data_IF_330415073826
#
_entry.id   IF_330415073826
#
_cell.length_a   1.000
_cell.length_b   1.000
_cell.length_c   1.000
_cell.angle_alpha   90.00
_cell.angle_beta   90.00
_cell.angle_gamma   90.00
#
_symmetry.space_group_name_H-M   'P 1'
#
loop_
_entity.id
_entity.type
_entity.pdbx_description
1 polymer ?
#
# COMPACT_ATOMS: atom_id res chain seq x y z
N UNK A 1 10.89 -15.65 12.90
CA UNK A 1 10.22 -15.42 12.06
C UNK A 1 9.65 -13.75 12.18
N UNK A 2 9.20 -13.43 10.68
CA UNK A 2 8.20 -11.81 10.42
C UNK A 2 7.09 -11.56 11.22
N UNK A 3 6.68 -10.64 11.69
CA UNK A 3 5.29 -10.85 12.03
C UNK A 3 4.61 -10.11 10.81
N UNK A 4 2.97 -10.32 10.84
CA UNK A 4 2.28 -9.87 9.53
C UNK A 4 1.30 -9.54 10.11
N UNK A 5 0.36 -8.69 9.67
CA UNK A 5 -0.83 -8.32 9.48
C UNK A 5 -2.10 -8.89 8.65
N UNK A 6 -2.88 -9.36 8.67
CA UNK A 6 -3.68 -9.99 8.03
C UNK A 6 -4.65 -8.83 7.94
N UNK A 7 -5.87 -8.98 6.93
CA UNK A 7 -6.31 -7.52 6.27
C UNK A 7 -7.91 -8.64 6.03
N UNK A 8 -9.02 -8.12 6.96
CA UNK A 8 -10.17 -8.44 6.12
C UNK A 8 -10.82 -7.31 6.55
N UNK A 9 -12.21 -6.59 5.07
CA UNK A 9 -12.21 -5.59 4.96
C UNK A 9 -14.12 -5.64 4.90
N UNK A 10 -14.46 -4.62 5.73
CA UNK A 10 -15.90 -4.38 6.12
C UNK A 10 -16.33 -3.15 5.42
N UNK A 11 -17.02 -2.98 4.71
CA UNK A 11 -17.92 -1.85 3.81
C UNK A 11 -18.60 -1.07 4.94
N UNK A 12 -18.64 0.42 5.50
CA UNK A 12 -18.86 1.29 6.01
C UNK A 12 -20.11 2.01 5.07
N UNK A 13 -20.99 2.66 5.60
CA UNK A 13 -22.12 3.39 5.02
C UNK A 13 -21.90 4.79 5.83
N UNK A 14 -21.00 4.99 6.64
CA UNK A 14 -20.87 6.58 7.38
C UNK A 14 -19.47 6.57 7.03
N UNK A 15 -18.81 8.11 7.01
CA UNK A 15 -17.19 8.35 6.60
C UNK A 15 -16.55 7.90 7.78
N UNK A 16 -15.41 7.23 7.79
CA UNK A 16 -14.67 7.24 8.77
C UNK A 16 -13.64 8.44 8.75
N UNK A 17 -13.65 9.31 9.98
CA UNK A 17 -13.21 10.31 10.69
C UNK A 17 -11.78 10.30 11.50
N UNK A 18 -11.62 8.74 11.62
CA UNK A 18 -10.79 8.66 12.91
C UNK A 18 -9.49 7.91 11.94
N UNK A 19 -7.91 8.28 12.80
CA UNK A 19 -7.17 7.75 12.54
C UNK A 19 -7.15 6.04 12.39
N UNK A 20 -7.39 5.27 11.49
CA UNK A 20 -7.76 3.85 11.59
C UNK A 20 -6.73 3.22 9.98
N UNK A 21 -6.70 2.47 9.86
CA UNK A 21 -6.16 1.63 8.41
C UNK A 21 -7.64 1.43 7.86
N UNK A 22 -7.87 2.17 6.67
CA UNK A 22 -9.13 2.55 5.67
C UNK A 22 -8.69 2.31 4.10
N UNK A 23 -9.86 2.01 3.62
CA UNK A 23 -9.77 2.20 2.09
C UNK A 23 -10.43 2.76 1.46
N UNK A 24 -10.74 3.66 0.70
CA UNK A 24 -11.75 4.51 0.30
C UNK A 24 -12.06 5.42 1.05
N UNK A 25 -12.57 6.40 0.62
CA UNK A 25 -13.29 7.81 1.19
C UNK A 25 -12.27 8.97 0.69
N UNK A 26 -12.43 9.67 1.99
CA UNK A 26 -11.34 10.53 2.18
C UNK A 26 -10.06 10.62 3.31
N UNK A 27 -8.74 10.75 3.40
CA UNK A 27 -7.97 10.65 3.82
C UNK A 27 -8.26 11.21 5.61
N UNK A 28 -7.69 10.99 6.55
CA UNK A 28 -7.67 11.44 7.56
C UNK A 28 -6.65 12.28 7.98
N UNK A 29 -5.93 13.36 7.31
CA UNK A 29 -4.52 13.71 7.83
C UNK A 29 -4.50 13.89 9.52
N UNK A 30 -2.95 13.92 9.97
CA UNK A 30 -2.21 13.84 10.95
C UNK A 30 -1.89 15.20 11.28
N UNK A 31 -1.51 16.08 9.64
CA UNK A 31 -0.82 16.84 9.71
C UNK A 31 -1.83 18.11 8.77
N UNK A 32 -1.20 19.10 8.04
CA UNK A 32 -1.75 19.63 7.59
C UNK A 32 -2.20 18.61 5.96
N UNK A 33 -3.20 18.70 5.51
CA UNK A 33 -3.35 18.14 3.93
C UNK A 33 -2.22 18.46 2.60
N UNK A 34 -1.68 17.41 1.99
CA UNK A 34 -0.88 16.66 1.53
C UNK A 34 -1.21 16.35 0.62
N UNK A 35 -2.18 16.75 -0.29
CA UNK A 35 -3.02 15.82 -1.84
C UNK A 35 -2.12 15.82 -2.53
N UNK A 36 -1.14 14.57 -2.87
CA UNK A 36 -0.43 14.90 -3.87
C UNK A 36 -0.76 15.18 -5.93
N UNK A 37 -0.12 15.34 -6.69
CA UNK A 37 -0.75 15.60 -8.29
C UNK A 37 0.88 14.97 -8.55
N UNK A 38 -0.64 14.63 -10.11
CA UNK A 38 0.29 13.67 -11.24
C UNK A 38 1.58 14.78 -11.67
N UNK A 39 2.30 14.48 -12.64
CA UNK A 39 3.34 15.94 -13.16
C UNK A 39 2.35 16.74 -14.39
N UNK A 40 1.36 15.97 -14.31
CA UNK A 40 0.13 16.99 -15.30
C UNK A 40 -0.77 18.15 -14.33
N UNK A 41 -0.01 18.23 -13.01
CA UNK A 41 -0.61 19.06 -12.11
C UNK A 41 -2.15 18.33 -11.75
N UNK A 42 -2.61 17.12 -12.13
CA UNK A 42 -4.10 16.83 -11.92
C UNK A 42 -3.91 16.34 -9.79
N UNK A 43 -4.92 16.19 -9.51
CA UNK A 43 -5.09 15.44 -8.12
C UNK A 43 -4.83 14.14 -8.47
N UNK A 44 -4.17 13.43 -7.76
CA UNK A 44 -4.27 11.60 -8.08
C UNK A 44 -5.52 11.14 -6.53
N UNK A 45 -5.66 10.25 -6.81
CA UNK A 45 -7.17 9.55 -6.42
C UNK A 45 -6.80 8.60 -4.78
N UNK A 46 -7.20 9.56 -4.05
CA UNK A 46 -7.11 8.32 -3.00
C UNK A 46 -7.46 6.96 -2.63
N UNK A 47 -6.77 6.15 -2.48
CA UNK A 47 -6.91 4.35 -2.43
C UNK A 47 -6.95 4.06 -0.52
N UNK A 48 -5.73 4.42 -0.02
CA UNK A 48 -6.32 4.09 1.28
C UNK A 48 -5.36 4.68 2.25
N UNK A 49 -5.61 4.49 3.11
CA UNK A 49 -4.74 5.14 4.72
C UNK A 49 -4.03 3.81 5.04
N UNK A 50 -2.84 3.47 5.94
CA UNK A 50 -2.48 2.39 6.89
C UNK A 50 -1.61 3.00 7.99
N UNK A 51 -2.47 2.66 9.20
CA UNK A 51 -1.48 2.88 10.46
C UNK A 51 -0.45 2.03 9.95
N UNK A 52 1.02 2.84 10.46
CA UNK A 52 2.05 2.29 10.55
C UNK A 52 2.30 1.67 11.99
N UNK A 53 1.90 0.68 12.17
CA UNK A 53 2.35 -0.42 13.76
C UNK A 53 3.70 -0.83 14.19
N UNK A 54 4.49 0.12 15.44
CA UNK A 54 5.49 -0.47 15.85
C UNK A 54 5.97 -1.83 15.98
N UNK A 55 4.83 -2.49 16.10
CA UNK A 55 4.70 -4.23 16.38
C UNK A 55 5.31 -4.42 15.25
N UNK A 56 5.56 -3.86 13.84
CA UNK A 56 5.99 -4.12 12.61
C UNK A 56 6.76 -3.56 11.65
N UNK A 57 6.81 -2.18 12.22
CA UNK A 57 8.02 -1.18 11.83
C UNK A 57 8.44 -0.41 12.75
N UNK A 58 10.21 -0.21 13.01
CA UNK A 58 10.64 0.40 14.04
C UNK A 58 10.66 2.02 13.36
N UNK A 59 10.48 3.06 14.16
CA UNK A 59 10.34 4.46 14.29
C UNK A 59 9.59 4.65 13.10
N UNK A 60 8.01 4.10 14.05
CA UNK A 60 6.74 4.82 12.85
C UNK A 60 5.52 4.65 14.09
N UNK A 61 6.00 5.10 15.21
CA UNK A 61 5.15 5.78 16.57
C UNK A 61 4.41 7.29 15.94
N UNK A 62 3.18 6.48 15.65
CA UNK A 62 2.01 7.85 15.24
C UNK A 62 2.10 8.52 13.59
N UNK A 63 2.85 7.32 12.75
CA UNK A 63 2.61 7.74 11.47
C UNK A 63 1.66 6.89 10.57
N UNK A 64 0.72 7.54 10.30
CA UNK A 64 0.20 7.20 8.80
C UNK A 64 0.51 7.30 7.44
N UNK A 65 0.63 6.17 6.64
CA UNK A 65 0.87 6.54 5.24
C UNK A 65 -0.73 6.87 4.48
N UNK A 66 -0.44 7.33 3.13
CA UNK A 66 -1.59 7.62 2.45
C UNK A 66 -1.23 7.00 1.02
N UNK A 67 -1.80 6.18 0.88
CA UNK A 67 -1.35 5.66 -1.01
C UNK A 67 -2.58 6.78 -1.84
N UNK A 68 -1.80 7.11 -2.73
CA UNK A 68 -2.89 7.91 -4.01
C UNK A 68 -2.16 7.29 -5.44
N UNK A 69 -3.08 6.77 -6.66
CA UNK A 69 -3.03 6.52 -7.57
C UNK A 69 -3.52 7.74 -9.11
N UNK A 70 -3.00 7.58 -9.84
CA UNK A 70 -4.23 8.04 -10.78
C UNK A 70 -5.28 7.07 -11.79
N UNK A 71 -6.22 7.85 -11.84
CA UNK A 71 -7.45 6.85 -12.89
C UNK A 71 -7.17 6.99 -14.19
N UNK A 72 -6.16 7.55 -14.85
CA UNK A 72 -6.00 8.10 -16.37
C UNK A 72 -5.84 6.82 -16.99
N UNK A 73 -5.92 6.46 -18.11
CA UNK A 73 -5.55 5.27 -19.04
C UNK A 73 -3.93 5.30 -19.13
N UNK A 74 -3.42 6.07 -19.42
CA UNK A 74 -2.21 6.21 -20.11
C UNK A 74 -0.92 6.42 -18.52
N UNK A 75 -1.66 6.26 -17.50
CA UNK A 75 -0.42 6.49 -16.32
C UNK A 75 -0.51 5.40 -16.39
N UNK A 76 1.13 5.27 -15.84
CA UNK A 76 2.35 4.13 -15.93
C UNK A 76 2.41 3.54 -13.93
N UNK A 77 1.16 3.18 -13.76
CA UNK A 77 0.94 3.60 -12.10
C UNK A 77 1.56 2.07 -11.38
N UNK A 78 2.16 1.19 -12.34
CA UNK A 78 3.01 0.02 -12.11
C UNK A 78 4.23 0.26 -11.52
N UNK A 79 5.00 1.44 -12.55
CA UNK A 79 6.18 2.10 -12.16
C UNK A 79 6.51 2.91 -11.08
N UNK A 80 6.86 2.78 -9.74
CA UNK A 80 7.31 3.78 -8.33
C UNK A 80 7.78 5.03 -8.90
N UNK A 81 8.15 5.02 -10.20
CA UNK A 81 8.58 6.54 -10.54
C UNK A 81 8.17 7.64 -11.09
N UNK A 82 7.24 6.72 -12.25
CA UNK A 82 6.17 7.51 -13.59
C UNK A 82 6.34 8.41 -12.51
N UNK A 83 5.67 8.59 -11.48
CA UNK A 83 4.50 9.79 -11.13
C UNK A 83 3.12 9.97 -10.74
N UNK A 84 2.43 8.62 -11.18
CA UNK A 84 1.13 8.47 -11.64
C UNK A 84 0.78 7.99 -9.96
N UNK A 85 1.85 7.32 -9.43
CA UNK A 85 1.35 7.29 -8.19
C UNK A 85 2.43 7.97 -6.88
N UNK A 86 0.98 8.22 -5.36
CA UNK A 86 2.64 8.81 -4.17
C UNK A 86 2.44 8.17 -3.33
N UNK A 87 3.20 8.27 -2.18
CA UNK A 87 2.78 7.87 -1.09
C UNK A 87 3.48 9.10 0.08
N UNK A 88 2.36 9.51 0.77
CA UNK A 88 2.26 10.36 1.29
C UNK A 88 2.36 9.57 3.21
N UNK A 89 4.20 9.75 3.51
CA UNK A 89 3.48 9.76 5.24
C UNK A 89 3.43 10.90 6.26
N UNK A 90 2.59 10.60 7.06
CA UNK A 90 2.78 11.79 8.38
C UNK A 90 2.40 11.05 10.02
N UNK A 91 3.66 12.20 10.31
CA UNK A 91 4.16 13.47 10.24
C UNK A 91 5.48 13.08 9.33
N UNK A 92 5.65 14.29 8.73
CA UNK A 92 6.60 13.97 7.68
C UNK A 92 6.73 15.11 6.35
N UNK A 93 7.78 15.72 5.86
CA UNK A 93 7.81 16.02 5.10
C UNK A 93 7.76 15.37 3.74
N UNK A 94 6.97 15.19 2.30
CA UNK A 94 6.91 14.43 1.27
C UNK A 94 8.68 14.75 0.40
N UNK A 95 8.27 13.42 -0.57
CA UNK A 95 9.86 13.61 -1.00
C UNK A 95 9.76 14.95 -2.15
N UNK A 96 11.03 15.81 -2.43
CA UNK A 96 10.79 16.70 -3.37
C UNK A 96 9.97 17.02 -4.49
N UNK A 97 10.25 15.72 -5.07
CA UNK A 97 9.67 15.27 -6.68
C UNK A 97 8.09 15.29 -6.20
N UNK A 98 7.46 14.98 -5.56
CA UNK A 98 5.75 15.18 -5.26
C UNK A 98 5.50 17.13 -4.70
N UNK A 99 4.39 16.93 -6.04
CA UNK A 99 3.72 18.38 -5.68
C UNK A 99 2.36 17.77 -5.23
N UNK A 100 2.24 18.98 -4.25
CA UNK A 100 0.86 18.38 -3.42
C UNK A 100 0.24 19.77 -3.22
N UNK A 101 -0.89 19.78 -2.84
CA UNK A 101 -2.31 21.27 -2.70
C UNK A 101 -2.40 20.67 -1.44
N UNK A 102 -2.71 22.13 -0.27
CA UNK A 102 -3.16 21.84 0.90
C UNK A 102 -4.80 22.11 0.79
N UNK A 103 -5.62 20.73 0.26
CA UNK A 103 -7.12 20.29 0.60
C UNK A 103 -6.91 18.95 1.02
N UNK A 104 -7.70 19.01 1.83
CA UNK A 104 -8.09 18.40 2.81
C UNK A 104 -8.98 16.97 2.35
N UNK A 105 -9.60 17.50 1.28
CA UNK A 105 -10.47 16.43 -0.14
C UNK A 105 -10.11 16.45 -1.13
N UNK A 106 -10.40 15.06 -1.95
CA UNK A 106 -9.98 15.11 -3.32
C UNK A 106 -10.68 13.49 -3.69
N UNK A 107 -10.59 13.53 -4.85
CA UNK A 107 -10.97 12.16 -5.74
C UNK A 107 -10.67 11.12 -4.92
N UNK A 108 -11.58 9.95 -5.36
CA UNK A 108 -10.83 9.06 -4.47
C UNK A 108 -11.26 7.77 -5.61
N UNK A 109 -10.20 6.51 -5.16
CA UNK A 109 -10.17 5.83 -6.71
C UNK A 109 -11.18 4.61 -6.40
N UNK A 110 -10.82 4.40 -4.44
CA UNK A 110 -12.37 3.09 -4.72
C UNK A 110 -14.22 3.93 -4.57
N UNK A 111 -15.08 3.13 -4.80
CA UNK A 111 -16.24 3.75 -4.53
C UNK A 111 -16.32 2.98 -3.44
N UNK A 112 -16.96 3.42 -2.20
CA UNK A 112 -17.24 3.24 -1.25
C UNK A 112 -16.05 3.44 -0.66
N UNK A 113 -16.01 3.10 1.00
CA UNK A 113 -15.01 3.26 2.57
C UNK A 113 -15.16 2.14 3.07
N UNK A 114 -13.88 1.29 3.27
CA UNK A 114 -13.90 0.07 4.22
C UNK A 114 -13.20 0.25 5.25
N UNK A 115 -13.34 0.26 6.45
CA UNK A 115 -12.76 -0.12 7.40
C UNK A 115 -11.93 -1.78 7.58
N UNK A 116 -10.83 -1.50 8.23
CA UNK A 116 -10.44 -3.14 8.58
C UNK A 116 -10.49 -3.66 9.57
N UNK A 117 -10.15 -4.59 9.62
CA UNK A 117 -10.18 -5.70 10.89
C UNK A 117 -8.89 -6.53 10.28
N UNK A 118 -7.96 -5.94 11.45
CA UNK A 118 -6.53 -6.80 11.77
C UNK A 118 -6.17 -7.76 12.55
N UNK A 119 -5.66 -8.85 11.44
CA UNK A 119 -5.38 -9.94 12.61
C UNK A 119 -3.61 -10.12 12.55
N UNK A 120 -3.04 -9.90 13.73
CA UNK A 120 -1.60 -10.20 13.56
C UNK A 120 -0.96 -12.03 14.03
N UNK A 121 -0.39 -12.40 12.91
CA UNK A 121 0.13 -13.67 12.26
C UNK A 121 1.79 -13.63 12.25
N UNK A 122 1.94 -14.77 12.78
CA UNK A 122 3.78 -15.06 12.12
C UNK A 122 3.77 -15.74 10.94
N UNK A 123 4.66 -14.85 9.74
CA UNK A 123 4.86 -15.44 8.64
C UNK A 123 6.60 -16.17 8.21
N UNK A 124 6.63 -17.66 8.72
CA UNK A 124 7.30 -18.34 8.68
C UNK A 124 7.52 -18.74 7.31
N UNK A 125 8.58 -17.84 6.83
CA UNK A 125 9.81 -18.34 5.49
C UNK A 125 10.41 -17.63 5.07
N UNK A 126 11.64 -18.76 5.01
CA UNK A 126 13.38 -18.37 5.01
C UNK A 126 13.65 -18.75 4.36
N UNK A 127 13.41 -19.65 3.18
CA UNK A 127 14.19 -20.01 1.95
C UNK A 127 13.85 -19.28 1.07
N UNK A 128 14.68 -19.29 -0.17
CA UNK A 128 14.69 -18.17 -1.21
C UNK A 128 13.76 -19.00 -2.21
N UNK A 129 12.96 -18.73 -2.76
CA UNK A 129 11.77 -18.86 -3.71
C UNK A 129 12.71 -20.02 -5.03
N UNK A 130 13.79 -19.78 -5.14
CA UNK A 130 14.74 -20.58 -6.42
C UNK A 130 15.25 -21.87 -5.70
N UNK A 131 15.28 -22.32 -4.20
CA UNK A 131 16.01 -23.01 -3.82
C UNK A 131 14.78 -24.39 -3.34
N UNK A 132 13.34 -23.76 -3.99
CA UNK A 132 12.04 -24.73 -3.70
C UNK A 132 11.93 -25.57 -4.53
N UNK A 133 11.34 -27.31 -4.07
CA UNK A 133 10.50 -27.89 -5.19
C UNK A 133 9.50 -27.41 -4.94
N UNK A 134 8.60 -27.80 -5.91
CA UNK A 134 7.16 -27.71 -6.61
C UNK A 134 6.16 -27.75 -5.23
N UNK A 135 6.28 -28.65 -4.32
CA UNK A 135 5.71 -29.03 -3.11
C UNK A 135 5.96 -27.61 -2.30
N UNK A 136 7.47 -27.36 -1.98
CA UNK A 136 7.54 -26.55 -1.28
C UNK A 136 7.74 -25.32 -1.71
N UNK A 137 7.10 -25.04 -2.86
CA UNK A 137 6.75 -23.86 -3.58
C UNK A 137 5.50 -23.18 -3.55
N UNK A 138 4.12 -24.59 -3.63
CA UNK A 138 2.82 -24.35 -3.44
C UNK A 138 2.69 -24.02 -2.04
N UNK A 139 3.41 -24.37 -0.89
CA UNK A 139 3.56 -24.10 0.53
C UNK A 139 3.92 -22.42 0.56
N UNK A 140 5.01 -22.17 0.11
CA UNK A 140 5.22 -20.67 0.58
C UNK A 140 4.59 -19.54 -0.60
N UNK A 141 3.93 -19.80 -1.81
CA UNK A 141 2.96 -19.19 -1.72
C UNK A 141 1.59 -18.95 -1.29
N UNK A 142 1.62 -20.20 -0.41
CA UNK A 142 -0.32 -20.38 0.36
C UNK A 142 0.62 -19.30 1.27
N UNK A 143 1.46 -18.92 1.77
CA UNK A 143 1.77 -18.32 2.90
C UNK A 143 1.97 -17.59 3.04
N UNK A 144 2.68 -16.76 1.95
CA UNK A 144 2.81 -15.17 1.37
C UNK A 144 1.48 -14.49 0.81
N UNK A 145 0.69 -15.09 0.45
CA UNK A 145 -0.16 -14.63 -0.46
C UNK A 145 -1.19 -14.16 0.56
N UNK A 146 -1.91 -13.58 -0.37
CA UNK A 146 -3.16 -12.37 -0.09
C UNK A 146 -2.77 -11.29 0.93
N UNK A 147 -4.06 -10.59 1.31
CA UNK A 147 -3.97 -9.43 1.87
C UNK A 147 -2.93 -8.69 2.92
N UNK A 148 -2.22 -8.16 3.26
CA UNK A 148 -1.26 -8.47 4.19
C UNK A 148 -0.62 -6.82 4.64
N UNK A 149 -0.33 -6.39 6.03
CA UNK A 149 0.79 -5.26 6.14
C UNK A 149 1.96 -6.04 7.15
N UNK A 150 2.86 -5.39 6.42
CA UNK A 150 4.19 -5.84 6.80
C UNK A 150 4.64 -7.52 6.30
N UNK A 151 5.66 -8.03 6.82
CA UNK A 151 6.17 -9.01 5.90
C UNK A 151 7.33 -8.79 5.01
N UNK A 152 6.93 -10.34 3.91
CA UNK A 152 7.86 -10.75 2.67
C UNK A 152 6.80 -10.91 1.21
N UNK A 153 6.97 -9.70 0.86
CA UNK A 153 6.27 -9.62 -0.74
C UNK A 153 6.26 -10.77 -1.17
N UNK A 154 5.15 -10.89 -1.84
CA UNK A 154 4.96 -12.33 -2.87
C UNK A 154 5.21 -11.59 -4.10
N UNK A 155 6.27 -11.38 -4.61
CA UNK A 155 6.28 -10.46 -6.07
C UNK A 155 5.53 -11.95 -7.46
N UNK A 156 4.89 -11.86 -7.96
CA UNK A 156 4.85 -12.37 -9.71
C UNK A 156 5.44 -12.73 -10.71
N UNK A 157 6.27 -11.39 -11.49
CA UNK A 157 6.60 -11.06 -12.07
C UNK A 157 8.57 -11.14 -11.70
N UNK A 158 8.69 -11.85 -10.17
CA UNK A 158 10.24 -11.46 -10.01
C UNK A 158 10.50 -10.31 -9.11
N UNK A 159 11.30 -10.35 -8.59
CA UNK A 159 11.70 -9.00 -7.49
C UNK A 159 12.20 -7.86 -7.31
N UNK A 160 11.51 -6.98 -7.39
CA UNK A 160 11.32 -5.23 -8.01
C UNK A 160 10.84 -4.58 -6.35
N UNK A 161 11.93 -4.83 -5.62
CA UNK A 161 12.15 -3.31 -4.45
C UNK A 161 12.52 -2.00 -5.10
N UNK A 162 11.67 -1.00 -4.65
CA UNK A 162 12.01 0.12 -5.05
C UNK A 162 13.72 0.30 -3.81
N UNK A 163 14.64 1.12 -5.07
CA UNK A 163 15.76 1.92 -4.66
C UNK A 163 15.54 2.53 -3.56
N UNK A 164 15.87 1.77 -1.97
CA UNK A 164 16.46 2.90 -0.95
C UNK A 164 14.62 2.06 -0.15
N UNK A 165 13.85 1.27 -0.55
CA UNK A 165 12.71 1.08 0.28
C UNK A 165 12.56 -0.86 0.02
N UNK A 166 12.99 -1.11 1.17
CA UNK A 166 13.09 -2.61 1.74
C UNK A 166 12.29 -3.47 2.16
N UNK A 167 11.06 -2.15 3.18
CA UNK A 167 10.36 -2.78 4.23
C UNK A 167 8.83 -2.54 3.22
N UNK A 168 8.26 -4.20 3.03
CA UNK A 168 6.84 -4.04 3.16
C UNK A 168 5.99 -3.15 3.68
N UNK A 169 4.88 -2.62 3.60
CA UNK A 169 3.61 -1.79 4.28
C UNK A 169 2.21 -2.79 4.33
N UNK A 170 2.29 -2.42 2.87
CA UNK A 170 1.30 -3.27 2.42
C UNK A 170 1.40 -4.18 1.24
N UNK A 171 1.02 -5.02 0.80
CA UNK A 171 0.62 -6.39 -0.07
C UNK A 171 -0.97 -6.32 -0.39
N UNK A 172 -1.51 -6.03 -1.77
CA UNK A 172 -2.90 -6.04 -1.91
C UNK A 172 -3.30 -6.78 -3.34
N UNK A 173 -3.65 -7.78 -3.05
CA UNK A 173 -4.23 -8.67 -4.34
C UNK A 173 -5.56 -8.12 -4.99
N UNK A 174 -5.33 -8.25 -6.18
CA UNK A 174 -6.64 -7.31 -6.81
C UNK A 174 -8.25 -8.24 -7.12
N UNK A 175 -7.82 -9.50 -6.84
CA UNK A 175 -8.56 -10.89 -6.53
C UNK A 175 -9.47 -10.83 -5.59
N UNK A 176 -8.98 -10.59 -4.74
CA UNK A 176 -9.16 -10.77 -2.86
C UNK A 176 -9.15 -9.53 -2.76
N UNK A 177 -9.78 -8.61 -3.17
CA UNK A 177 -10.38 -6.99 -2.26
C UNK A 177 -12.22 -7.08 -2.86
N UNK A 178 -12.77 -6.16 -1.86
CA UNK A 178 -14.22 -5.76 -2.41
C UNK A 178 -14.52 -4.86 -3.37
N UNK A 179 -13.75 -4.47 -3.78
CA UNK A 179 -13.72 -3.48 -4.53
C UNK A 179 -12.72 -3.38 -5.83
N UNK A 180 -13.03 -2.81 -6.89
CA UNK A 180 -12.53 -2.15 -8.29
C UNK A 180 -11.09 -1.71 -8.14
N UNK A 181 -10.13 -2.35 -7.92
CA UNK A 181 -8.78 -1.63 -8.56
C UNK A 181 -8.19 -1.93 -10.02
N UNK A 182 -7.62 -1.44 -10.41
CA UNK A 182 -6.98 -1.63 -11.81
C UNK A 182 -5.32 -2.14 -11.46
N UNK A 183 -4.97 -3.33 -11.27
CA UNK A 183 -3.58 -3.88 -10.95
C UNK A 183 -3.24 -4.68 -12.29
N UNK A 184 -4.15 -4.33 -13.35
CA UNK A 184 -3.59 -5.58 -15.00
C UNK A 184 -4.34 -6.53 -14.49
N UNK A 185 -3.79 -8.19 -15.65
CA UNK A 185 -4.18 -9.42 -15.21
C UNK A 185 -4.48 -9.81 -13.49
N UNK A 186 -5.27 -9.78 -12.53
CA UNK A 186 -4.90 -10.25 -11.72
C UNK A 186 -3.92 -10.13 -10.35
N UNK A 187 -3.65 -8.65 -10.80
CA UNK A 187 -2.08 -8.18 -10.16
C UNK A 187 -2.18 -8.12 -8.54
N UNK A 188 -1.13 -7.67 -8.06
CA UNK A 188 -0.99 -7.63 -7.03
C UNK A 188 -0.32 -6.28 -6.64
N UNK A 189 -0.27 -5.01 -5.98
CA UNK A 189 0.14 -4.26 -5.32
C UNK A 189 0.66 -4.04 -4.22
N UNK A 190 2.17 -4.12 -3.95
CA UNK A 190 3.20 -3.37 -3.27
C UNK A 190 3.20 -1.99 -2.70
N UNK A 191 3.30 -1.35 -1.67
CA UNK A 191 3.84 -0.69 -0.83
C UNK A 191 4.52 -0.62 0.33
N UNK A 192 6.05 -0.13 -0.69
CA UNK A 192 6.92 -0.29 0.42
C UNK A 192 7.25 0.81 1.20
N UNK A 193 8.22 1.18 1.78
CA UNK A 193 8.47 2.65 3.28
C UNK A 193 10.32 1.74 3.18
N UNK A 194 11.06 3.58 3.68
CA UNK A 194 12.30 3.48 3.82
C UNK A 194 12.72 2.92 5.00
N UNK A 195 13.61 2.39 5.75
CA UNK A 195 14.10 2.27 6.83
C UNK A 195 13.31 3.59 8.66
N UNK A 196 13.23 4.70 8.00
CA UNK A 196 12.69 5.13 8.80
C UNK A 196 11.39 5.33 8.56
N UNK A 197 10.88 4.89 8.43
CA UNK A 197 9.03 5.34 7.77
C UNK A 197 9.06 6.09 7.77
N UNK A 198 9.78 7.26 6.78
CA UNK A 198 9.14 8.29 6.54
C UNK A 198 9.20 8.77 5.13
N UNK A 199 9.13 8.08 4.22
CA UNK A 199 8.60 8.01 2.54
C UNK A 199 8.67 6.55 2.64
N UNK A 200 7.81 6.52 1.20
CA UNK A 200 6.83 4.82 0.70
C UNK A 200 6.86 5.33 -1.02
N UNK A 201 6.98 4.08 -1.42
CA UNK A 201 6.94 4.01 -3.03
C UNK A 201 5.72 2.98 -3.14
N UNK A 202 5.16 3.01 -4.02
CA UNK A 202 4.06 1.90 -4.32
C UNK A 202 4.55 1.85 -6.04
N UNK A 203 4.48 -0.01 -5.97
CA UNK A 203 4.11 -0.86 -7.82
C UNK A 203 2.98 -1.62 -7.78
N UNK A 204 3.04 -2.45 -8.67
CA UNK A 204 2.45 -3.46 -8.76
C UNK A 204 2.64 -4.17 -9.70
N UNK A 205 2.37 -5.72 -10.07
CA UNK A 205 2.49 -6.66 -11.06
C UNK A 205 1.41 -6.71 -11.21
N UNK A 206 1.41 -7.65 -12.46
CA UNK A 206 0.01 -8.97 -13.09
C UNK A 206 0.63 -10.10 -13.87
N UNK A 207 -0.27 -10.62 -14.24
CA UNK A 207 0.55 -12.29 -14.89
C UNK A 207 0.10 -11.89 -15.97
#
# INVERSE_FOLDING_TARGET
>A
MKKITAIQFNQVTTPITSHKTKFGGQPTWLEEPQWPLDLKGKPLHFVCQIMIDTQLFENAQGKIAYLFMSNEDEAQTWDPNAGDTAVIIQPGIPLPSIKYENNPEGPTLIDGEYEVSLRLKEEAYQIAPELLDEEAYTEYFRHLSGNKIGGTPLFIQGDEYPKGYERLLLQLDSTAIPFDINFGDSGTGYLFINANASQGKFLWQCY
#
